data_IF_007390315886
#
_entry.id   IF_007390315886
#
_cell.length_a   1.000
_cell.length_b   1.000
_cell.length_c   1.000
_cell.angle_alpha   90.00
_cell.angle_beta   90.00
_cell.angle_gamma   90.00
#
_symmetry.space_group_name_H-M   'P 1'
#
loop_
_entity.id
_entity.type
_entity.pdbx_description
1 polymer ?
#
# COMPACT_ATOMS: atom_id res chain seq x y z
N UNK A 1 -34.33 37.03 -35.75
CA UNK A 1 -33.57 36.99 -34.68
C UNK A 1 -33.98 35.21 -33.87
N UNK A 2 -33.32 34.30 -33.62
CA UNK A 2 -33.65 33.15 -33.80
C UNK A 2 -32.83 32.94 -31.72
N UNK A 3 -33.05 32.06 -30.86
CA UNK A 3 -32.62 32.40 -29.54
C UNK A 3 -31.36 31.36 -29.57
N UNK A 4 -30.53 31.98 -28.11
CA UNK A 4 -29.09 30.59 -28.49
C UNK A 4 -29.56 29.37 -27.30
N UNK A 5 -29.56 28.78 -27.77
CA UNK A 5 -29.18 27.65 -26.88
C UNK A 5 -28.14 27.60 -26.05
N UNK A 6 -28.06 27.73 -24.64
CA UNK A 6 -27.19 27.28 -23.47
C UNK A 6 -26.86 25.85 -23.56
N UNK A 7 -25.38 25.48 -24.30
CA UNK A 7 -24.95 24.10 -23.77
C UNK A 7 -23.97 23.84 -22.55
N UNK A 8 -25.02 23.38 -21.38
CA UNK A 8 -24.75 23.14 -20.01
C UNK A 8 -23.70 22.00 -20.09
N UNK A 9 -22.66 22.26 -19.68
CA UNK A 9 -21.15 21.11 -19.64
C UNK A 9 -21.27 20.76 -18.62
N UNK A 10 -22.05 19.57 -18.02
CA UNK A 10 -21.66 18.94 -16.67
C UNK A 10 -19.76 18.76 -16.74
N UNK A 11 -19.28 19.07 -16.18
CA UNK A 11 -17.93 18.80 -15.37
C UNK A 11 -18.47 17.96 -13.92
N UNK A 12 -18.23 16.47 -14.66
CA UNK A 12 -18.24 15.57 -13.18
C UNK A 12 -16.09 15.98 -13.06
N UNK A 13 -16.25 16.68 -12.37
CA UNK A 13 -14.65 16.17 -11.53
C UNK A 13 -14.77 14.91 -11.13
N UNK A 14 -13.97 14.04 -10.86
CA UNK A 14 -13.68 13.28 -9.90
C UNK A 14 -12.76 13.87 -9.77
N UNK A 15 -12.55 14.21 -8.28
CA UNK A 15 -12.22 14.29 -7.24
C UNK A 15 -10.70 12.94 -7.01
N UNK A 16 -10.01 12.91 -7.87
CA UNK A 16 -8.62 12.48 -7.26
C UNK A 16 -8.24 12.78 -6.18
N UNK A 17 -8.34 11.62 -5.25
CA UNK A 17 -7.92 11.97 -4.01
C UNK A 17 -6.50 11.85 -3.62
N UNK A 18 -5.34 12.76 -4.99
CA UNK A 18 -4.14 12.73 -4.28
C UNK A 18 -3.81 12.84 -3.23
N UNK A 19 -3.82 12.39 -1.80
CA UNK A 19 -2.79 12.44 -1.00
C UNK A 19 -1.35 12.60 -1.48
N UNK A 20 -1.10 13.94 -1.53
CA UNK A 20 0.39 14.42 -1.48
C UNK A 20 1.15 13.94 -0.83
N UNK A 21 2.26 13.29 -0.77
CA UNK A 21 3.61 12.24 0.58
C UNK A 21 4.01 13.60 0.14
N UNK A 22 3.53 14.65 1.45
CA UNK A 22 4.78 15.62 1.84
C UNK A 22 6.53 14.92 1.57
N UNK A 23 7.58 14.79 0.60
CA UNK A 23 8.67 14.57 0.32
C UNK A 23 9.46 15.60 0.79
N UNK A 24 10.25 15.59 2.13
CA UNK A 24 10.27 17.27 2.30
C UNK A 24 11.70 17.32 1.25
N UNK A 25 11.67 18.43 0.53
CA UNK A 25 13.14 18.87 -0.11
C UNK A 25 14.41 19.07 0.74
N UNK A 26 15.26 18.13 0.34
CA UNK A 26 16.44 17.93 0.81
C UNK A 26 17.47 19.39 0.47
N UNK A 27 17.37 19.83 1.55
CA UNK A 27 18.96 21.26 1.20
C UNK A 27 20.19 20.82 0.90
N UNK A 28 20.57 21.10 -0.52
CA UNK A 28 21.98 20.90 -0.88
C UNK A 28 23.01 22.40 0.42
N UNK A 29 24.17 21.36 1.29
CA UNK A 29 25.10 22.25 2.12
C UNK A 29 25.23 21.31 3.30
N UNK A 30 25.20 20.66 4.10
CA UNK A 30 25.24 20.20 5.37
C UNK A 30 26.42 19.12 5.16
N UNK A 31 27.75 19.69 5.14
CA UNK A 31 28.93 18.95 5.17
C UNK A 31 29.94 18.83 6.19
N UNK A 32 29.64 19.62 7.09
CA UNK A 32 31.11 19.39 7.99
C UNK A 32 30.98 18.09 9.30
N UNK A 33 29.94 17.11 8.96
CA UNK A 33 29.84 16.00 10.26
C UNK A 33 28.68 14.58 9.64
N UNK A 34 29.30 14.15 8.56
CA UNK A 34 28.32 13.10 7.86
C UNK A 34 28.32 11.86 8.87
N UNK A 35 27.28 11.84 9.90
CA UNK A 35 26.31 10.63 10.52
C UNK A 35 27.20 9.19 10.31
N UNK A 36 27.37 8.57 11.13
CA UNK A 36 28.11 6.60 11.04
C UNK A 36 26.97 5.92 10.70
N UNK A 37 26.92 5.49 9.67
CA UNK A 37 26.09 4.26 9.10
C UNK A 37 26.15 2.91 9.32
N UNK A 38 24.99 2.39 9.85
CA UNK A 38 25.19 1.12 9.98
C UNK A 38 24.27 0.26 8.69
N UNK A 39 24.79 -0.60 7.76
CA UNK A 39 23.79 -0.76 6.91
C UNK A 39 23.45 -2.49 7.42
N UNK A 40 21.98 -2.87 7.71
CA UNK A 40 21.91 -4.18 8.52
C UNK A 40 21.42 -5.06 7.19
N UNK A 41 21.98 -6.12 7.04
CA UNK A 41 20.77 -7.26 6.12
C UNK A 41 20.72 -8.91 6.74
N UNK A 42 19.45 -9.01 6.84
CA UNK A 42 19.18 -10.44 7.53
C UNK A 42 19.46 -11.51 6.34
N UNK A 43 19.69 -12.79 6.66
CA UNK A 43 20.23 -13.59 5.13
C UNK A 43 20.13 -14.82 5.73
N UNK A 44 19.41 -15.95 4.98
CA UNK A 44 19.64 -17.22 5.28
C UNK A 44 19.57 -18.10 3.82
N UNK A 45 20.49 -18.94 3.33
CA UNK A 45 20.62 -19.01 2.01
C UNK A 45 20.10 -18.63 1.06
N UNK A 46 20.65 -16.80 1.10
CA UNK A 46 20.46 -16.34 -0.75
C UNK A 46 21.79 -15.63 -0.65
N UNK A 47 22.61 -16.52 -1.06
CA UNK A 47 24.16 -17.19 -1.86
C UNK A 47 23.97 -16.40 -3.38
N UNK A 48 22.82 -16.91 -4.05
CA UNK A 48 22.95 -16.45 -5.31
C UNK A 48 22.91 -15.06 -5.35
N UNK A 49 22.32 -14.13 -4.72
CA UNK A 49 21.74 -12.73 -4.53
C UNK A 49 22.98 -11.99 -4.11
N UNK A 50 24.09 -12.51 -3.42
CA UNK A 50 25.27 -12.06 -3.03
C UNK A 50 26.39 -10.74 -4.25
N UNK A 51 26.16 -11.02 -4.99
CA UNK A 51 26.91 -10.87 -5.84
C UNK A 51 25.76 -9.64 -6.09
N UNK A 52 24.76 -9.56 -6.61
CA UNK A 52 24.24 -8.36 -6.34
C UNK A 52 24.02 -6.61 -5.77
N UNK A 53 23.81 -8.03 -4.46
CA UNK A 53 23.70 -6.98 -2.77
C UNK A 53 25.22 -6.48 -2.19
N UNK A 54 26.19 -7.02 -2.93
CA UNK A 54 27.66 -6.24 -2.98
C UNK A 54 27.64 -5.02 -3.80
N UNK A 55 27.57 -5.23 -4.97
CA UNK A 55 27.42 -4.47 -6.19
C UNK A 55 26.49 -3.13 -5.30
N UNK A 56 25.33 -3.32 -5.52
CA UNK A 56 24.61 -2.09 -4.64
C UNK A 56 25.32 -1.46 -3.47
N UNK A 57 25.97 -2.40 -2.25
CA UNK A 57 26.71 -1.41 -1.44
C UNK A 57 27.81 -0.93 -2.42
N UNK A 58 28.48 -1.32 -3.01
CA UNK A 58 29.69 -0.79 -3.60
C UNK A 58 28.88 0.69 -4.21
N UNK A 59 28.63 0.42 -5.04
CA UNK A 59 27.31 1.82 -5.77
C UNK A 59 26.99 2.61 -4.69
N UNK A 60 27.23 2.70 -3.92
CA UNK A 60 26.17 3.69 -2.62
C UNK A 60 27.06 4.99 -2.54
N UNK A 61 26.97 6.04 -2.92
CA UNK A 61 26.87 7.42 -2.98
C UNK A 61 27.46 7.80 -1.54
N UNK A 62 27.65 7.20 -0.99
CA UNK A 62 27.91 7.55 0.80
C UNK A 62 29.45 7.21 0.74
N UNK A 63 29.85 8.23 1.79
CA UNK A 63 31.62 7.86 2.13
C UNK A 63 31.76 6.53 2.67
N UNK A 64 32.77 5.52 2.34
CA UNK A 64 32.81 4.13 2.84
C UNK A 64 33.31 4.34 3.91
N UNK A 65 34.29 4.99 4.45
CA UNK A 65 35.05 5.09 5.46
C UNK A 65 33.95 5.99 6.84
N UNK A 66 32.44 6.19 6.10
CA UNK A 66 31.17 6.48 6.99
C UNK A 66 30.09 5.68 7.33
N UNK A 67 30.41 4.16 7.08
CA UNK A 67 29.80 3.27 6.96
C UNK A 67 30.36 1.78 7.80
N UNK A 68 29.74 1.11 7.88
CA UNK A 68 29.50 -0.52 8.72
C UNK A 68 28.54 -1.13 7.85
N UNK A 69 28.39 -2.41 7.22
CA UNK A 69 27.76 -3.46 6.89
C UNK A 69 27.67 -4.39 7.76
N UNK A 70 26.33 -4.62 8.61
CA UNK A 70 26.04 -5.65 9.54
C UNK A 70 25.28 -7.12 9.18
N UNK A 71 26.42 -8.12 8.97
CA UNK A 71 25.21 -9.11 8.30
C UNK A 71 25.19 -10.12 8.92
N UNK A 72 23.66 -10.97 9.34
CA UNK A 72 23.69 -11.67 10.15
C UNK A 72 23.30 -12.87 9.24
N UNK A 73 23.93 -13.90 9.45
CA UNK A 73 23.68 -14.96 8.64
C UNK A 73 23.32 -16.16 9.53
N UNK A 74 21.99 -17.20 9.41
CA UNK A 74 21.93 -18.13 10.31
C UNK A 74 21.47 -19.17 9.21
N UNK A 75 21.57 -19.03 7.66
CA UNK A 75 21.58 -20.16 6.91
C UNK A 75 22.48 -21.08 7.03
N UNK A 76 22.54 -22.33 6.12
CA UNK A 76 23.27 -23.78 6.21
C UNK A 76 24.26 -23.12 5.03
N UNK A 77 24.14 -22.62 3.87
CA UNK A 77 25.11 -22.21 3.06
C UNK A 77 25.51 -20.63 2.99
N UNK A 78 26.69 -20.89 4.11
CA UNK A 78 27.40 -19.40 4.24
C UNK A 78 27.91 -18.82 3.34
N UNK A 79 27.37 -17.46 3.38
CA UNK A 79 28.21 -16.32 2.55
C UNK A 79 29.26 -15.51 3.00
N UNK A 80 30.31 -15.97 4.05
CA UNK A 80 31.20 -15.22 5.01
C UNK A 80 32.23 -15.06 3.29
N UNK A 81 32.51 -16.48 2.78
CA UNK A 81 33.87 -16.13 1.58
C UNK A 81 32.94 -14.94 0.44
N UNK A 82 31.90 -14.58 0.67
CA UNK A 82 31.94 -13.85 -0.50
C UNK A 82 32.17 -12.12 -0.01
N UNK A 83 32.17 -11.98 1.26
CA UNK A 83 32.10 -10.70 1.65
C UNK A 83 33.46 -10.32 2.72
N UNK A 84 33.71 -11.42 3.04
CA UNK A 84 35.04 -11.32 4.25
C UNK A 84 36.02 -9.98 3.37
N UNK A 85 36.40 -10.26 2.07
CA UNK A 85 37.44 -9.05 1.85
C UNK A 85 36.84 -7.62 1.76
N UNK A 86 35.51 -7.41 2.34
CA UNK A 86 34.68 -6.11 2.30
C UNK A 86 35.22 -5.10 3.88
N UNK A 87 35.86 -4.51 3.53
CA UNK A 87 36.51 -3.99 5.32
C UNK A 87 35.51 -3.49 6.17
N UNK A 88 34.23 -2.62 5.43
CA UNK A 88 33.22 -2.17 6.31
C UNK A 88 32.27 -3.67 7.00
N UNK A 89 32.19 -4.87 6.48
CA UNK A 89 31.74 -5.60 7.03
C UNK A 89 31.98 -5.94 7.78
N UNK A 90 30.91 -6.37 8.88
CA UNK A 90 31.04 -7.57 10.08
C UNK A 90 30.06 -8.19 10.10
N UNK A 91 30.17 -9.51 9.96
CA UNK A 91 29.73 -10.97 9.61
C UNK A 91 29.43 -11.46 11.06
N UNK A 92 28.43 -12.22 11.11
CA UNK A 92 28.03 -12.63 12.12
C UNK A 92 27.24 -13.77 11.87
N UNK A 93 27.77 -15.20 11.98
CA UNK A 93 26.89 -16.63 11.22
C UNK A 93 26.74 -17.22 12.92
N UNK A 94 25.14 -17.99 12.39
CA UNK A 94 24.31 -18.51 13.70
C UNK A 94 24.62 -20.04 12.92
N UNK A 95 24.24 -20.64 13.83
CA UNK A 95 23.78 -22.41 13.39
C UNK A 95 22.61 -22.89 13.32
N UNK A 96 21.25 -21.85 14.28
CA UNK A 96 20.12 -21.98 14.14
C UNK A 96 19.41 -20.90 13.60
N UNK A 97 18.66 -21.63 12.55
CA UNK A 97 17.52 -20.75 12.06
C UNK A 97 16.59 -19.76 13.08
N UNK A 98 16.80 -18.59 12.88
CA UNK A 98 15.69 -17.61 13.61
C UNK A 98 14.52 -16.70 12.90
N UNK A 99 13.99 -16.38 13.67
CA UNK A 99 13.13 -15.58 13.18
C UNK A 99 13.53 -14.18 12.97
N UNK A 100 12.95 -14.01 11.76
CA UNK A 100 13.60 -12.03 11.30
C UNK A 100 13.59 -11.11 12.36
N UNK A 101 12.09 -11.18 13.36
CA UNK A 101 12.81 -10.43 14.23
C UNK A 101 13.91 -10.17 15.66
N UNK A 102 14.16 -11.54 15.82
CA UNK A 102 14.82 -11.88 16.41
C UNK A 102 16.67 -11.57 15.63
N UNK A 103 16.81 -11.78 14.45
CA UNK A 103 17.71 -10.86 13.41
C UNK A 103 18.15 -9.81 13.52
N UNK A 104 16.63 -8.90 13.32
CA UNK A 104 16.99 -7.62 13.19
C UNK A 104 17.50 -7.13 14.70
N UNK A 105 16.87 -7.54 15.86
CA UNK A 105 17.03 -7.54 17.00
C UNK A 105 18.83 -7.65 17.75
N UNK A 106 19.17 -8.87 17.02
CA UNK A 106 20.76 -9.10 16.63
C UNK A 106 21.63 -8.14 16.30
N UNK A 107 21.15 -7.77 14.65
CA UNK A 107 21.82 -6.99 14.05
C UNK A 107 22.04 -5.15 14.76
N UNK A 108 21.07 -4.58 15.52
CA UNK A 108 20.99 -3.60 16.02
C UNK A 108 21.99 -3.48 17.47
N UNK A 109 22.13 -5.02 18.15
CA UNK A 109 22.90 -4.83 19.38
C UNK A 109 24.68 -4.90 18.63
N UNK A 110 24.43 -5.21 17.10
CA UNK A 110 25.93 -5.08 16.56
C UNK A 110 26.45 -3.39 16.34
N UNK A 111 25.26 -3.23 15.49
CA UNK A 111 25.73 -1.47 15.33
C UNK A 111 26.09 -0.61 15.85
N UNK A 112 27.23 0.40 15.35
CA UNK A 112 27.75 1.63 15.79
C UNK A 112 27.20 2.55 15.36
N UNK A 113 26.42 2.89 14.09
CA UNK A 113 26.29 3.87 13.21
C UNK A 113 25.07 4.55 14.01
N UNK A 114 25.04 6.17 14.02
CA UNK A 114 23.94 7.11 14.19
C UNK A 114 22.65 6.85 13.53
N UNK A 115 22.48 6.17 12.12
CA UNK A 115 21.72 6.18 11.75
C UNK A 115 21.94 4.55 11.38
N UNK A 116 20.91 3.69 11.16
CA UNK A 116 20.55 1.83 10.75
C UNK A 116 19.43 2.22 9.60
N UNK A 117 19.85 1.79 8.76
CA UNK A 117 19.65 1.63 7.40
C UNK A 117 19.40 -0.20 7.12
N UNK A 118 18.50 -0.39 6.39
CA UNK A 118 18.23 -2.16 6.04
C UNK A 118 18.17 -1.73 4.63
N UNK A 119 18.86 -3.09 4.44
CA UNK A 119 19.36 -3.64 3.03
C UNK A 119 19.10 -5.02 2.95
N UNK A 120 17.61 -5.83 2.03
CA UNK A 120 16.90 -6.70 2.40
C UNK A 120 18.47 -7.54 1.26
N UNK A 121 18.56 -8.83 1.25
CA UNK A 121 19.74 -9.37 0.67
C UNK A 121 19.27 -10.17 -0.58
N UNK A 122 17.78 -9.96 -1.70
CA UNK A 122 16.99 -10.62 -2.72
C UNK A 122 16.53 -9.18 -3.50
N UNK A 123 16.73 -7.82 -2.92
CA UNK A 123 16.21 -6.60 -3.42
C UNK A 123 16.97 -5.60 -4.05
N UNK A 124 16.72 -5.13 -5.19
CA UNK A 124 17.34 -3.76 -5.68
C UNK A 124 17.58 -2.35 -4.73
N UNK A 125 18.61 -2.00 -3.98
CA UNK A 125 18.95 -0.77 -3.38
C UNK A 125 19.76 0.24 -4.52
N UNK A 126 19.46 1.51 -4.75
CA UNK A 126 19.68 2.55 -6.14
C UNK A 126 21.06 2.98 -5.06
N UNK A 127 22.01 3.62 -5.67
CA UNK A 127 23.08 4.36 -5.14
C UNK A 127 22.84 5.38 -4.22
N UNK A 128 21.86 6.20 -4.42
CA UNK A 128 21.55 7.40 -3.61
C UNK A 128 20.32 6.84 -2.15
N UNK A 129 20.21 5.15 -2.32
CA UNK A 129 19.98 5.01 -1.24
C UNK A 129 20.19 5.82 0.33
N UNK A 130 21.52 5.62 0.68
CA UNK A 130 22.05 6.01 2.59
C UNK A 130 22.03 7.06 2.08
N UNK A 131 22.78 8.11 1.01
CA UNK A 131 22.70 9.35 0.93
C UNK A 131 21.33 10.23 1.22
N UNK A 132 20.27 9.67 0.22
CA UNK A 132 18.94 10.54 0.80
C UNK A 132 18.33 10.43 2.17
N UNK A 133 18.50 8.78 2.77
CA UNK A 133 18.34 8.60 3.97
C UNK A 133 18.31 9.13 4.83
N UNK A 134 19.81 9.73 4.81
CA UNK A 134 20.67 10.48 5.66
C UNK A 134 20.30 11.81 5.84
N UNK A 135 19.53 12.52 4.43
CA UNK A 135 19.29 13.68 4.36
C UNK A 135 18.07 13.94 4.37
N UNK A 136 17.42 12.76 4.24
CA UNK A 136 15.60 13.48 4.84
C UNK A 136 15.91 12.99 6.58
N UNK A 137 16.70 12.37 7.63
CA UNK A 137 16.70 12.86 9.00
C UNK A 137 17.58 13.40 9.34
N UNK A 138 18.31 14.18 8.52
CA UNK A 138 18.90 15.32 9.41
C UNK A 138 17.82 16.50 8.94
N UNK A 139 17.29 16.82 8.19
CA UNK A 139 16.20 17.58 7.53
C UNK A 139 15.09 17.88 8.06
N UNK A 140 15.11 16.57 8.66
CA UNK A 140 13.57 16.30 10.11
C UNK A 140 13.94 15.44 11.40
N UNK A 141 14.84 16.57 12.31
CA UNK A 141 15.71 16.13 13.40
C UNK A 141 14.63 15.16 14.59
N UNK A 142 13.21 15.65 14.33
CA UNK A 142 12.15 15.18 15.43
C UNK A 142 11.57 14.03 14.67
N UNK A 143 12.00 13.40 13.40
CA UNK A 143 11.35 11.99 13.36
C UNK A 143 12.78 11.03 13.61
N UNK A 144 12.34 10.18 14.43
CA UNK A 144 13.43 8.90 14.29
C UNK A 144 13.58 8.20 13.35
N UNK A 145 12.67 7.63 12.74
CA UNK A 145 12.66 6.81 11.42
C UNK A 145 12.15 7.38 10.00
N UNK A 146 12.82 7.06 9.12
CA UNK A 146 11.83 7.66 7.86
C UNK A 146 12.24 6.09 7.07
N UNK A 147 11.16 5.70 5.85
CA UNK A 147 10.64 4.80 5.10
C UNK A 147 9.58 5.20 3.96
N UNK A 148 9.22 4.59 3.37
CA UNK A 148 8.79 4.26 1.99
C UNK A 148 7.23 3.71 2.42
N UNK A 149 6.16 4.31 2.61
CA UNK A 149 4.89 4.08 2.12
C UNK A 149 4.32 3.46 0.62
N UNK A 150 5.25 4.16 -0.05
CA UNK A 150 5.44 3.02 -1.69
C UNK A 150 6.37 2.25 -1.64
N UNK A 151 6.15 1.12 -2.38
CA UNK A 151 6.87 0.16 -2.75
C UNK A 151 6.84 -0.08 -4.23
N UNK A 152 8.22 0.08 -4.68
CA UNK A 152 7.56 -0.74 -6.24
C UNK A 152 8.20 -1.99 -6.46
N UNK A 153 7.17 -2.88 -7.12
CA UNK A 153 7.29 -4.15 -7.34
C UNK A 153 7.61 -4.84 -8.93
N UNK A 154 8.41 -5.19 -9.64
CA UNK A 154 8.58 -5.53 -10.91
C UNK A 154 8.21 -7.11 -10.92
N UNK A 155 6.69 -7.43 -11.78
CA UNK A 155 6.84 -8.39 -11.84
C UNK A 155 6.49 -8.97 -13.45
N UNK A 156 7.95 -9.61 -13.82
CA UNK A 156 8.62 -10.23 -14.66
C UNK A 156 7.85 -11.14 -15.58
N UNK A 157 6.99 -11.83 -14.63
CA UNK A 157 6.35 -13.18 -15.78
C UNK A 157 4.81 -12.42 -16.48
N UNK A 158 4.59 -10.61 -16.15
CA UNK A 158 3.61 -10.03 -16.73
C UNK A 158 4.77 -8.74 -17.62
N UNK A 159 5.85 -9.01 -17.13
CA UNK A 159 6.37 -7.61 -17.72
C UNK A 159 6.13 -5.94 -17.41
N UNK A 160 5.31 -6.04 -16.10
CA UNK A 160 5.15 -5.12 -15.50
C UNK A 160 5.41 -4.63 -14.17
N UNK A 161 5.63 -3.10 -13.77
CA UNK A 161 6.10 -2.55 -12.52
C UNK A 161 4.73 -2.12 -11.96
N UNK A 162 4.67 -2.61 -10.39
CA UNK A 162 3.27 -1.92 -9.78
C UNK A 162 3.51 -1.35 -8.37
N UNK A 163 2.71 -0.43 -8.07
CA UNK A 163 2.68 0.69 -7.19
C UNK A 163 1.86 -0.15 -5.93
N UNK A 164 2.95 -0.68 -4.45
CA UNK A 164 2.25 -0.84 -3.80
C UNK A 164 2.02 0.22 -2.66
N UNK A 165 0.69 0.70 -2.09
CA UNK A 165 0.81 2.04 -1.24
C UNK A 165 0.30 3.30 -2.33
N UNK A 166 0.13 4.04 -1.38
CA UNK A 166 0.58 5.03 0.04
C UNK A 166 -0.69 4.20 0.98
N UNK A 167 0.21 3.84 1.95
CA UNK A 167 -1.00 3.12 3.16
C UNK A 167 -0.98 3.90 4.21
N UNK A 168 0.02 4.88 4.24
CA UNK A 168 -0.28 6.17 5.27
C UNK A 168 1.00 7.07 5.42
N UNK A 169 0.66 7.92 5.85
CA UNK A 169 1.75 8.88 6.15
C UNK A 169 2.93 8.51 7.35
N UNK A 170 3.17 7.50 8.22
CA UNK A 170 3.28 7.12 9.62
C UNK A 170 3.94 5.40 9.15
N UNK A 171 3.62 4.87 7.77
CA UNK A 171 3.56 3.41 7.07
C UNK A 171 4.89 3.74 6.47
N UNK A 172 5.50 2.62 6.53
CA UNK A 172 6.67 2.00 5.85
C UNK A 172 6.54 0.54 5.52
N UNK A 173 7.34 0.00 4.75
CA UNK A 173 7.72 -1.69 4.79
C UNK A 173 9.20 -1.64 5.08
N UNK A 174 9.45 -2.67 6.13
CA UNK A 174 10.81 -3.00 6.89
C UNK A 174 12.28 -2.77 5.80
N UNK A 175 12.12 -3.26 4.31
CA UNK A 175 13.32 -2.73 3.58
C UNK A 175 13.27 -1.81 3.35
N UNK A 176 12.51 -0.61 3.81
CA UNK A 176 12.76 0.63 3.42
C UNK A 176 13.37 1.51 4.79
N UNK A 177 13.64 0.87 5.76
CA UNK A 177 13.48 1.74 7.03
C UNK A 177 15.02 2.42 6.70
N UNK A 178 14.95 3.56 7.85
CA UNK A 178 16.64 4.10 7.69
C UNK A 178 15.75 4.91 9.60
N UNK A 179 16.73 4.92 10.77
CA UNK A 179 15.80 5.22 11.58
C UNK A 179 17.06 5.94 12.37
N UNK A 180 17.23 6.60 13.26
CA UNK A 180 18.02 6.96 14.44
C UNK A 180 18.21 5.90 15.59
N UNK A 181 19.75 5.39 15.82
CA UNK A 181 19.72 4.63 17.32
C UNK A 181 19.38 4.85 18.15
N UNK A 182 18.79 6.13 18.26
CA UNK A 182 18.02 6.17 19.57
C UNK A 182 16.70 5.72 19.67
N UNK A 183 15.77 5.07 18.05
CA UNK A 183 14.45 4.32 18.59
C UNK A 183 14.64 3.67 19.47
N UNK A 184 16.07 2.65 18.84
CA UNK A 184 16.32 1.22 19.98
C UNK A 184 15.84 1.45 21.08
N UNK A 185 15.74 2.44 21.78
CA UNK A 185 15.38 3.22 23.25
C UNK A 185 14.07 2.36 23.52
N UNK A 186 13.68 3.24 22.17
CA UNK A 186 11.94 2.74 23.01
C UNK A 186 11.45 1.54 22.59
N UNK A 187 11.80 0.82 21.39
CA UNK A 187 11.19 0.10 20.51
C UNK A 187 12.25 -0.91 20.26
N UNK A 188 11.85 -2.31 20.46
CA UNK A 188 12.74 -3.32 19.80
C UNK A 188 11.61 -4.07 18.92
N UNK A 189 12.14 -5.45 17.78
CA UNK A 189 10.72 -6.84 17.92
C UNK A 189 10.90 -7.16 18.07
N UNK A 190 9.71 -8.33 17.92
CA UNK A 190 9.18 -9.11 18.53
C UNK A 190 10.21 -10.37 18.02
N UNK A 191 11.11 -11.14 18.76
CA UNK A 191 11.94 -12.10 18.75
C UNK A 191 11.27 -13.13 17.73
N UNK A 192 10.04 -13.31 17.85
CA UNK A 192 9.29 -14.42 17.30
C UNK A 192 8.72 -13.93 16.45
N UNK A 193 8.45 -13.20 15.81
CA UNK A 193 7.90 -12.22 14.21
C UNK A 193 8.42 -12.66 13.07
N UNK A 194 8.32 -13.18 12.53
CA UNK A 194 9.05 -13.01 10.74
C UNK A 194 7.94 -12.27 9.67
N UNK A 195 6.69 -12.00 9.75
CA UNK A 195 6.01 -11.30 8.94
C UNK A 195 5.13 -10.42 9.67
N UNK A 196 4.90 -9.35 9.32
CA UNK A 196 4.51 -7.46 9.38
C UNK A 196 5.13 -6.88 10.93
N UNK A 197 5.93 -7.22 10.96
CA UNK A 197 6.68 -7.01 12.36
C UNK A 197 7.29 -5.58 12.49
N UNK A 198 7.31 -4.41 11.34
CA UNK A 198 7.54 -3.53 11.60
C UNK A 198 6.18 -2.71 12.00
N UNK A 199 4.66 -3.07 12.48
CA UNK A 199 3.99 -2.63 12.92
C UNK A 199 4.15 -2.30 14.34
N UNK A 200 4.62 -3.62 15.30
CA UNK A 200 5.00 -3.54 16.66
C UNK A 200 6.28 -2.50 16.37
N UNK A 201 7.31 -2.84 16.10
CA UNK A 201 8.49 -1.75 16.17
C UNK A 201 8.17 -0.27 15.47
N UNK A 202 7.09 0.12 14.95
CA UNK A 202 6.92 1.25 14.96
C UNK A 202 5.74 1.48 16.19
N UNK A 203 5.54 0.57 16.70
CA UNK A 203 4.18 1.05 17.85
C UNK A 203 2.83 1.28 17.15
N UNK A 204 2.24 0.31 16.10
CA UNK A 204 1.23 0.87 15.74
C UNK A 204 1.52 2.06 15.03
N UNK A 205 2.42 2.89 14.10
CA UNK A 205 2.51 3.58 13.42
C UNK A 205 2.65 4.83 14.34
N UNK A 206 2.94 4.78 15.60
CA UNK A 206 2.84 6.12 16.25
C UNK A 206 4.37 6.90 16.22
N UNK A 207 5.22 5.81 16.05
CA UNK A 207 6.91 6.74 16.07
C UNK A 207 6.68 8.07 15.28
N UNK A 208 7.60 9.49 15.87
CA UNK A 208 7.80 9.97 14.87
C UNK A 208 8.41 9.45 13.67
N UNK A 209 7.83 9.67 12.22
CA UNK A 209 8.33 9.77 11.07
C UNK A 209 8.18 10.35 9.76
N UNK A 210 9.21 10.07 9.34
CA UNK A 210 9.42 11.39 7.49
C UNK A 210 9.37 9.93 6.36
N UNK A 211 8.66 10.28 5.04
CA UNK A 211 8.47 9.46 4.04
C UNK A 211 9.73 10.13 3.37
N UNK A 212 10.29 8.71 2.76
CA UNK A 212 11.57 8.59 1.70
C UNK A 212 10.92 9.01 0.21
N UNK A 213 11.55 9.25 -0.78
CA UNK A 213 11.12 8.85 -1.86
C UNK A 213 11.50 7.54 -2.21
N UNK A 214 10.42 7.02 -2.79
CA UNK A 214 10.32 5.97 -3.09
C UNK A 214 11.31 5.31 -4.34
N UNK A 215 11.80 6.42 -5.12
CA UNK A 215 12.29 6.19 -6.46
C UNK A 215 13.91 5.59 -5.74
N UNK A 216 14.50 6.53 -4.48
CA UNK A 216 15.30 6.04 -3.83
C UNK A 216 15.53 5.34 -2.31
N UNK A 217 14.55 4.30 -2.63
CA UNK A 217 14.45 3.39 -1.34
C UNK A 217 14.83 2.14 -1.60
N UNK A 218 13.93 0.91 -2.62
CA UNK A 218 13.92 -0.38 -2.60
C UNK A 218 12.86 -0.84 -3.98
N UNK A 219 13.94 -1.39 -5.11
CA UNK A 219 13.19 -1.53 -5.96
C UNK A 219 12.90 -3.57 -5.72
N UNK A 220 11.99 -4.40 -5.83
CA UNK A 220 11.58 -5.41 -5.47
C UNK A 220 11.09 -6.40 -6.49
N UNK A 221 12.15 -7.44 -6.21
CA UNK A 221 11.81 -8.53 -8.09
C UNK A 221 11.48 -9.45 -6.80
N UNK A 222 10.15 -10.31 -7.51
CA UNK A 222 9.16 -11.50 -6.87
C UNK A 222 10.24 -12.57 -7.58
N UNK A 223 10.48 -13.61 -6.69
CA UNK A 223 10.92 -14.81 -7.27
C UNK A 223 10.72 -15.84 -6.05
N UNK A 224 11.08 -17.13 -6.41
CA UNK A 224 10.46 -18.42 -6.07
C UNK A 224 10.64 -18.92 -4.70
N UNK A 225 12.07 -18.12 -4.07
CA UNK A 225 12.55 -18.39 -3.12
C UNK A 225 12.11 -17.07 -1.90
N UNK A 226 11.09 -16.49 -2.32
CA UNK A 226 10.59 -15.41 -1.72
C UNK A 226 9.51 -16.08 -0.33
N UNK A 227 9.78 -15.96 0.77
CA UNK A 227 8.68 -16.68 1.84
C UNK A 227 7.44 -16.40 1.86
N UNK A 228 6.79 -14.96 1.15
CA UNK A 228 5.36 -14.93 0.59
C UNK A 228 5.61 -14.73 -0.95
N UNK A 229 4.86 -15.48 -1.64
CA UNK A 229 4.57 -15.60 -2.96
C UNK A 229 3.90 -14.23 -3.20
N UNK A 230 4.48 -13.00 -3.76
CA UNK A 230 4.04 -11.81 -4.38
C UNK A 230 3.33 -11.59 -5.41
N UNK A 231 3.56 -12.70 -6.05
CA UNK A 231 2.00 -12.48 -7.12
C UNK A 231 1.04 -12.84 -6.66
N UNK A 232 0.67 -13.78 -5.33
CA UNK A 232 -0.81 -13.65 -4.85
C UNK A 232 -1.45 -12.33 -4.49
N UNK A 233 -0.92 -11.55 -3.84
CA UNK A 233 -0.82 -9.92 -4.00
C UNK A 233 -1.59 -9.50 -5.59
N UNK A 234 -1.51 -9.83 -6.82
CA UNK A 234 -2.10 -9.09 -7.90
C UNK A 234 -3.47 -9.87 -7.76
N UNK A 235 -3.78 -11.03 -7.44
CA UNK A 235 -5.23 -11.41 -7.57
C UNK A 235 -6.38 -10.80 -6.95
N UNK A 236 -6.19 -9.83 -5.91
CA UNK A 236 -6.41 -8.73 -5.43
C UNK A 236 -6.29 -6.99 -6.65
N UNK A 237 -5.81 -7.23 -7.65
CA UNK A 237 -4.96 -5.73 -8.20
C UNK A 237 -6.52 -5.89 -9.17
N UNK A 238 -6.61 -4.84 -9.77
CA UNK A 238 -6.27 -3.22 -9.03
C UNK A 238 -6.81 -3.12 -7.70
N UNK A 239 -6.09 -2.38 -6.83
CA UNK A 239 -7.19 -1.84 -5.87
C UNK A 239 -6.66 -0.37 -5.15
N UNK A 240 -7.12 0.41 -4.50
CA UNK A 240 -6.35 1.70 -3.76
C UNK A 240 -5.49 1.51 -3.61
N UNK A 241 -4.02 0.41 -2.86
CA UNK A 241 -2.97 0.04 -2.74
C UNK A 241 -2.31 -0.94 -3.55
N UNK A 242 -2.64 -1.17 -4.32
CA UNK A 242 -2.00 -1.94 -5.20
C UNK A 242 -2.48 -1.88 -7.19
N UNK A 243 -1.91 -1.27 -7.31
CA UNK A 243 -1.97 -0.67 -9.12
C UNK A 243 -1.05 -1.10 -9.99
N UNK A 244 -1.31 -1.09 -11.29
CA UNK A 244 -0.02 -1.10 -12.12
C UNK A 244 0.25 0.13 -12.34
N UNK A 245 1.90 0.31 -12.77
CA UNK A 245 2.16 2.06 -12.75
C UNK A 245 2.93 2.10 -13.94
N UNK A 246 2.26 2.05 -15.41
CA UNK A 246 2.65 1.88 -16.41
C UNK A 246 3.34 3.15 -16.79
N UNK A 247 3.69 4.31 -16.44
CA UNK A 247 4.80 5.47 -16.60
C UNK A 247 6.42 5.14 -15.81
N UNK A 248 6.44 4.45 -14.96
CA UNK A 248 7.65 3.94 -13.91
C UNK A 248 8.31 2.66 -15.24
N UNK A 249 9.25 3.02 -15.35
CA UNK A 249 10.39 1.58 -16.39
C UNK A 249 10.75 1.54 -15.31
N UNK A 250 11.85 -0.12 -15.08
CA UNK A 250 12.72 -0.75 -14.19
C UNK A 250 13.90 0.05 -14.49
N UNK A 251 14.45 0.46 -16.04
CA UNK A 251 15.35 1.35 -16.15
C UNK A 251 15.64 2.73 -15.66
N UNK A 252 14.31 3.29 -15.59
CA UNK A 252 14.14 4.45 -14.64
C UNK A 252 14.84 4.59 -12.81
N UNK A 253 14.56 3.35 -12.58
CA UNK A 253 15.53 3.37 -10.91
C UNK A 253 16.50 2.09 -10.92
N UNK A 254 16.73 0.83 -11.66
CA UNK A 254 17.87 -0.05 -11.73
C UNK A 254 18.49 0.92 -13.57
N UNK A 255 19.91 1.38 -12.99
CA UNK A 255 20.32 1.87 -13.98
C UNK A 255 21.66 0.63 -14.21
N UNK A 256 22.05 0.47 -13.43
CA UNK A 256 23.46 -0.82 -13.84
C UNK A 256 22.68 -1.91 -14.79
N UNK A 257 23.45 -1.87 -15.79
CA UNK A 257 23.02 -3.16 -16.62
C UNK A 257 23.47 -4.26 -15.89
N UNK A 258 24.67 -4.25 -15.64
CA UNK A 258 24.78 -5.95 -14.78
C UNK A 258 24.11 -6.31 -13.19
N UNK A 259 23.57 -5.91 -12.61
CA UNK A 259 22.47 -5.91 -11.78
C UNK A 259 21.23 -5.91 -12.46
N UNK A 260 20.56 -5.28 -13.92
CA UNK A 260 19.78 -5.44 -14.83
C UNK A 260 20.10 -6.66 -15.31
N UNK A 261 20.97 -7.24 -15.93
CA UNK A 261 20.71 -8.37 -16.79
C UNK A 261 20.29 -9.73 -15.62
N UNK A 262 21.17 -9.64 -14.41
CA UNK A 262 20.91 -10.30 -13.15
C UNK A 262 19.68 -10.75 -12.80
N UNK A 263 19.12 -9.46 -12.56
CA UNK A 263 17.37 -9.48 -11.82
C UNK A 263 16.29 -10.07 -13.19
N UNK A 264 16.59 -9.63 -14.30
CA UNK A 264 15.54 -9.73 -15.94
C UNK A 264 15.77 -11.05 -16.14
N UNK A 265 17.47 -11.29 -15.99
CA UNK A 265 17.40 -12.77 -17.00
C UNK A 265 18.30 -13.94 -16.55
N UNK A 266 18.81 -14.15 -15.44
CA UNK A 266 19.43 -15.04 -15.00
C UNK A 266 19.13 -15.57 -13.68
N UNK A 267 18.36 -14.68 -12.87
CA UNK A 267 17.96 -15.12 -10.91
C UNK A 267 17.32 -16.29 -11.10
N UNK A 268 16.40 -16.87 -12.36
CA UNK A 268 14.72 -17.45 -11.98
C UNK A 268 15.78 -18.51 -12.20
N UNK A 269 16.71 -19.32 -13.32
CA UNK A 269 17.58 -20.19 -13.33
C UNK A 269 17.83 -20.63 -12.44
N UNK A 270 19.08 -19.57 -12.03
CA UNK A 270 20.07 -20.01 -10.55
C UNK A 270 19.26 -20.27 -9.98
N UNK A 271 17.98 -19.82 -9.43
CA UNK A 271 16.92 -20.17 -8.25
C UNK A 271 16.78 -21.87 -8.03
N UNK A 272 16.26 -21.83 -9.34
CA UNK A 272 15.88 -23.48 -9.61
C UNK A 272 16.45 -24.20 -9.62
N UNK A 273 18.08 -24.00 -9.45
CA UNK A 273 19.44 -24.82 -9.24
C UNK A 273 20.16 -24.30 -7.60
N UNK A 274 19.04 -23.57 -6.52
CA UNK A 274 19.35 -23.60 -5.71
C UNK A 274 18.58 -23.93 -4.73
N UNK A 275 18.69 -25.17 -4.42
CA UNK A 275 17.62 -25.99 -3.27
C UNK A 275 17.38 -25.43 -1.89
N UNK A 276 18.83 -24.52 -1.32
CA UNK A 276 18.91 -24.28 0.05
C UNK A 276 18.12 -23.16 0.26
N UNK A 277 18.13 -22.08 -0.66
CA UNK A 277 17.22 -20.98 -0.15
C UNK A 277 15.62 -21.74 -0.68
N UNK A 278 15.45 -22.50 -0.80
CA UNK A 278 13.67 -23.20 -0.90
C UNK A 278 13.01 -22.92 -0.20
N UNK A 279 12.04 -21.97 0.34
CA UNK A 279 10.96 -21.58 1.14
C UNK A 279 9.92 -22.90 2.07
N UNK A 280 11.03 -23.92 1.43
CA UNK A 280 10.17 -25.08 2.54
C UNK A 280 11.10 -25.25 3.44
N UNK A 281 12.31 -24.90 3.70
CA UNK A 281 13.37 -24.87 4.72
C UNK A 281 12.99 -23.93 5.76
N UNK A 282 12.09 -22.97 5.83
CA UNK A 282 11.53 -21.64 6.56
C UNK A 282 10.50 -22.24 7.29
N UNK A 283 10.37 -23.73 7.70
CA UNK A 283 9.01 -23.93 8.51
C UNK A 283 8.39 -23.26 9.36
N UNK A 284 9.21 -22.44 10.67
CA UNK A 284 8.24 -21.35 11.26
C UNK A 284 7.93 -20.46 10.49
N UNK A 285 8.65 -20.14 9.68
CA UNK A 285 8.14 -18.32 8.70
C UNK A 285 6.53 -19.04 7.97
N UNK A 286 6.65 -20.33 7.35
CA UNK A 286 5.86 -20.79 6.69
C UNK A 286 4.31 -20.99 7.47
N UNK A 287 4.73 -21.40 8.91
CA UNK A 287 3.28 -21.34 9.37
C UNK A 287 2.69 -19.81 9.73
N UNK A 288 3.52 -19.14 9.91
CA UNK A 288 2.92 -17.90 10.37
C UNK A 288 2.53 -16.83 9.10
N UNK A 289 2.98 -17.41 7.79
CA UNK A 289 2.70 -17.31 7.09
C UNK A 289 1.04 -17.53 6.01
N UNK A 290 1.07 -18.92 6.52
CA UNK A 290 -0.39 -19.77 6.53
C UNK A 290 -1.59 -18.56 7.40
N UNK A 291 -1.47 -18.78 8.93
CA UNK A 291 -2.16 -18.05 9.25
C UNK A 291 -2.36 -16.64 8.82
N UNK A 292 -1.34 -15.81 8.23
CA UNK A 292 -1.31 -14.39 7.85
C UNK A 292 -2.23 -14.60 7.08
N UNK A 293 -2.20 -15.43 5.69
CA UNK A 293 -2.33 -15.73 4.56
C UNK A 293 -4.21 -16.24 4.81
N UNK A 294 -4.79 -16.82 6.00
CA UNK A 294 -6.07 -17.29 6.28
C UNK A 294 -6.87 -16.30 6.72
N UNK A 295 -6.24 -15.54 7.52
CA UNK A 295 -6.75 -14.42 8.44
C UNK A 295 -7.04 -13.14 7.50
N UNK A 296 -6.42 -12.75 6.27
CA UNK A 296 -6.05 -12.23 4.92
C UNK A 296 -7.25 -12.31 3.81
N UNK A 297 -7.77 -13.58 4.00
CA UNK A 297 -8.73 -14.85 3.00
C UNK A 297 -10.43 -14.02 3.51
N UNK A 298 -10.22 -14.64 5.05
CA UNK A 298 -11.63 -14.26 5.69
C UNK A 298 -12.02 -13.29 5.64
N UNK A 299 -10.95 -11.76 5.96
CA UNK A 299 -11.29 -10.46 6.01
C UNK A 299 -11.43 -9.97 4.40
N UNK A 300 -11.11 -10.56 3.32
CA UNK A 300 -11.63 -10.11 1.95
C UNK A 300 -13.06 -10.60 1.83
N UNK A 301 -12.75 -11.93 2.58
CA UNK A 301 -14.60 -12.69 2.03
C UNK A 301 -15.45 -11.85 2.84
N UNK A 302 -15.58 -11.37 4.41
CA UNK A 302 -16.41 -10.51 4.71
C UNK A 302 -16.33 -9.07 4.50
N UNK A 303 -15.18 -8.64 3.67
CA UNK A 303 -15.42 -7.09 2.97
C UNK A 303 -16.40 -7.59 1.72
N UNK A 304 -16.18 -8.64 0.59
CA UNK A 304 -16.88 -9.09 -0.33
C UNK A 304 -18.33 -9.25 -0.16
N UNK A 305 -18.78 -9.26 0.93
CA UNK A 305 -19.96 -9.62 1.84
C UNK A 305 -20.96 -8.48 1.76
N UNK A 306 -20.11 -7.35 3.27
CA UNK A 306 -20.42 -6.15 3.28
C UNK A 306 -20.36 -5.46 1.99
N UNK A 307 -19.85 -5.46 0.93
CA UNK A 307 -20.51 -4.41 -0.13
C UNK A 307 -21.40 -5.37 -1.34
N UNK A 308 -21.43 -6.45 -0.73
CA UNK A 308 -23.10 -7.10 -1.54
C UNK A 308 -23.96 -6.81 -1.11
N UNK A 309 -23.92 -6.76 0.22
CA UNK A 309 -25.43 -6.28 1.05
C UNK A 309 -25.89 -5.06 1.16
N UNK A 310 -24.37 -3.71 1.26
CA UNK A 310 -24.60 -2.37 0.54
C UNK A 310 -25.46 -2.23 -0.40
N UNK A 311 -24.66 -2.64 -1.66
CA UNK A 311 -25.59 -3.30 -3.35
C UNK A 311 -26.94 -3.52 -3.18
N UNK A 312 -27.00 -4.00 -2.56
CA UNK A 312 -28.47 -4.73 -2.43
C UNK A 312 -29.38 -3.86 -1.66
N UNK A 313 -29.01 -3.57 -0.39
CA UNK A 313 -29.75 -2.30 0.24
C UNK A 313 -29.93 -1.20 -0.78
N UNK A 314 -29.08 -0.62 -1.68
CA UNK A 314 -28.73 0.41 -2.48
C UNK A 314 -29.82 0.50 -3.62
N UNK A 315 -30.10 -0.91 -4.19
CA UNK A 315 -30.84 -1.11 -4.51
C UNK A 315 -32.38 -1.07 -4.50
N UNK A 316 -32.68 -1.82 -3.36
CA UNK A 316 -34.22 -1.79 -2.70
C UNK A 316 -34.13 -0.62 -2.40
N UNK A 317 -33.36 0.52 -1.78
CA UNK A 317 -33.80 1.84 -1.70
C UNK A 317 -34.08 2.51 -2.50
N UNK A 318 -33.62 2.02 -4.08
CA UNK A 318 -34.13 2.91 -5.01
C UNK A 318 -35.92 2.59 -5.49
N UNK A 319 -35.95 1.03 -5.73
CA UNK A 319 -36.65 0.46 -5.94
C UNK A 319 -38.20 0.96 -4.80
N UNK A 320 -37.61 1.02 -4.14
CA UNK A 320 -39.03 1.98 -3.05
C UNK A 320 -38.74 3.15 -3.10
N UNK A 321 -38.32 3.84 -2.97
CA UNK A 321 -38.56 5.63 -4.13
C UNK A 321 -39.12 5.89 -5.02
N UNK A 322 -38.57 5.16 -5.97
CA UNK A 322 -39.28 4.83 -7.62
C UNK A 322 -40.86 4.63 -7.11
N UNK A 323 -41.20 3.82 -6.59
CA UNK A 323 -42.58 3.03 -5.75
C UNK A 323 -43.14 4.20 -5.00
N UNK A 324 -42.75 5.12 -4.50
CA UNK A 324 -42.96 6.21 -3.86
C UNK A 324 -43.25 6.89 -4.56
N UNK A 325 -43.02 7.42 -5.73
CA UNK A 325 -42.95 8.15 -6.33
C UNK A 325 -43.74 8.41 -7.48
N UNK A 326 -44.39 7.25 -8.02
CA UNK A 326 -45.34 6.49 -8.29
C UNK A 326 -46.62 6.79 -7.70
N UNK A 327 -46.57 6.25 -6.68
CA UNK A 327 -47.78 6.67 -5.55
C UNK A 327 -48.31 8.12 -5.35
N UNK A 328 -46.94 9.20 -5.33
CA UNK A 328 -47.34 10.74 -5.01
C UNK A 328 -47.79 11.15 -6.70
N UNK A 329 -47.23 10.55 -7.77
CA UNK A 329 -48.25 10.78 -9.33
C UNK A 329 -49.43 10.79 -9.10
N UNK A 330 -49.85 9.17 -8.53
CA UNK A 330 -51.50 8.93 -8.98
C UNK A 330 -52.11 9.40 -7.77
N UNK A 331 -51.71 10.18 -6.41
CA UNK A 331 -52.55 10.77 -5.43
C UNK A 331 -52.89 12.17 -6.33
N UNK A 332 -51.53 12.87 -6.78
CA UNK A 332 -51.99 14.29 -7.67
C UNK A 332 -52.52 14.08 -8.86
N UNK A 333 -53.30 12.73 -9.46
CA UNK A 333 -53.95 12.77 -10.40
C UNK A 333 -55.50 12.40 -9.94
N UNK A 334 -55.37 11.57 -8.95
CA UNK A 334 -56.89 11.71 -8.29
C UNK A 334 -57.45 12.43 -7.13
N UNK A 335 -56.55 13.45 -6.57
CA UNK A 335 -56.85 15.11 -6.25
C UNK A 335 -57.34 16.19 -7.43
N UNK A 336 -56.70 15.97 -8.52
CA UNK A 336 -56.98 16.65 -9.77
C UNK A 336 -58.85 16.45 -10.46
N UNK A 337 -58.80 15.22 -10.28
CA UNK A 337 -59.99 14.87 -10.57
C UNK A 337 -61.33 14.82 -9.48
N UNK A 338 -61.10 15.34 -8.40
CA UNK A 338 -61.84 15.26 -7.49
C UNK A 338 -61.87 16.68 -7.43
N UNK A 339 -61.41 17.68 -7.78
CA UNK A 339 -61.32 18.94 -7.85
C UNK A 339 -62.07 19.42 -8.71
N UNK A 340 -62.16 18.94 -10.17
CA UNK A 340 -62.95 18.67 -11.55
C UNK A 340 -64.23 18.35 -11.13
N UNK A 341 -64.61 17.21 -10.25
CA UNK A 341 -65.72 16.74 -10.38
C UNK A 341 -66.71 17.82 -8.99
N UNK A 342 -66.00 17.94 -8.03
CA UNK A 342 -66.30 19.30 -7.37
C UNK A 342 -66.81 20.93 -8.19
N UNK A 343 -66.11 20.74 -9.15
CA UNK A 343 -66.52 22.19 -10.29
C UNK A 343 -67.80 21.67 -11.06
N UNK A 344 -67.90 20.95 -11.65
CA UNK A 344 -68.64 20.13 -12.28
C UNK A 344 -70.39 19.55 -10.85
N UNK A 345 -69.59 19.81 -10.08
CA UNK A 345 -71.07 19.72 -9.38
C UNK A 345 -71.87 21.15 -8.56
N UNK A 346 -70.87 21.85 -8.63
CA UNK A 346 -71.11 23.69 -8.36
C UNK A 346 -71.89 24.02 -9.43
N UNK A 347 -70.95 23.90 -10.89
CA UNK A 347 -72.21 24.47 -11.94
C UNK A 347 -73.49 23.36 -12.26
N UNK A 348 -73.38 22.02 -11.98
CA UNK A 348 -74.77 21.24 -11.98
C UNK A 348 -75.95 22.02 -10.85
N UNK A 349 -75.43 22.37 -9.89
CA UNK A 349 -76.25 23.02 -8.90
C UNK A 349 -76.87 24.57 -9.59
N UNK A 350 -76.04 25.20 -9.88
CA UNK A 350 -76.71 26.26 -10.63
C UNK A 350 -77.33 26.47 -11.91
N UNK A 351 -76.79 25.10 -12.95
CA UNK A 351 -78.47 24.82 -13.72
C UNK A 351 -79.71 24.45 -13.42
N UNK A 352 -79.69 23.58 -12.35
CA UNK A 352 -80.73 23.06 -11.25
C UNK A 352 -81.54 24.11 -11.19
N UNK A 353 -80.61 25.40 -10.48
CA UNK A 353 -81.65 26.68 -9.64
C UNK A 353 -81.88 27.61 -10.99
N UNK A 354 -81.35 27.34 -12.10
CA UNK A 354 -81.67 28.07 -13.18
C UNK A 354 -82.97 27.76 -13.99
N UNK A 355 -83.05 26.08 -13.96
CA UNK A 355 -84.38 25.22 -14.43
C UNK A 355 -85.87 25.23 -13.82
N UNK A 356 -85.54 25.59 -12.49
CA UNK A 356 -86.54 25.40 -11.12
C UNK A 356 -86.43 23.55 -10.49
N UNK A 357 -85.49 23.43 -10.93
CA UNK A 357 -85.46 21.66 -10.92
C UNK A 357 -85.46 21.88 -9.24
N UNK A 358 -86.45 21.17 -8.38
CA UNK A 358 -85.88 21.17 -7.40
C UNK A 358 -85.19 19.52 -6.85
N UNK A 359 -83.86 19.86 -6.37
CA UNK A 359 -83.27 18.58 -6.38
C UNK A 359 -83.39 17.79 -5.41
N UNK A 360 -84.01 16.28 -6.03
CA UNK A 360 -84.94 14.95 -5.61
C UNK A 360 -84.16 14.18 -4.46
N UNK A 361 -82.91 14.19 -4.38
CA UNK A 361 -81.75 14.14 -3.33
C UNK A 361 -80.55 14.63 -3.37
N UNK A 362 -80.22 15.42 -2.59
CA UNK A 362 -79.60 16.33 -2.06
C UNK A 362 -78.21 15.12 -1.98
N UNK A 363 -77.38 14.59 -2.92
CA UNK A 363 -75.76 14.21 -2.28
C UNK A 363 -75.39 14.98 -1.25
N UNK A 364 -75.06 14.10 -0.06
CA UNK A 364 -74.13 14.78 0.80
C UNK A 364 -73.28 14.72 1.02
N UNK A 365 -72.24 15.53 1.86
CA UNK A 365 -71.10 15.81 1.52
C UNK A 365 -70.44 14.68 1.79
N UNK A 366 -70.84 13.53 2.53
CA UNK A 366 -69.98 12.25 2.78
C UNK A 366 -70.20 10.82 1.68
N UNK A 367 -70.22 11.28 0.56
CA UNK A 367 -70.05 10.22 -0.38
C UNK A 367 -68.72 10.63 -1.39
N UNK A 368 -68.00 11.37 -0.96
CA UNK A 368 -66.91 12.55 -2.22
C UNK A 368 -65.56 12.44 -0.98
N UNK A 369 -65.19 11.26 -0.66
CA UNK A 369 -64.48 10.60 0.64
C UNK A 369 -63.20 9.55 -0.57
#
# INVERSE_FOLDING_TARGET
>A
MGPKKKKISGNGQSQKLNKQIHITPVRPGLNDHLPFVSICTPTFNRRPFWEMAIKCFDEYDYPKDRMEWIIVDDGTDKVEDLVSHIPQVKYHKYDEQMMLGKKRNLMHAKTRGDIIIYQDDDDYYPPDRVSHAVQTLTANPTALCAGSSIVFVYFKHITQMYRFGPYGPNHATAGTFAFRRELLRQTRYDDNKAIGEERDFLKGYTIPFVQLDPMKTILVFPHIHNSCDKRELLVYAPNPTCNPDPDINVNTILRNESIYQFFMKDIDDILQNYPPGDPKYKVEVNKQVAVVKEANTKRMEEHRKKKQEEAQRADTNKIVDDANKRVQEERGKAIRVMVQNKKLLIKLREYEKLLGIEPEHAFTEEHVV
#
